data_IF_069869290081
#
_entry.id   IF_069869290081
#
_cell.length_a   1.000
_cell.length_b   1.000
_cell.length_c   1.000
_cell.angle_alpha   90.00
_cell.angle_beta   90.00
_cell.angle_gamma   90.00
#
_symmetry.space_group_name_H-M   'P 1'
#
loop_
_entity.id
_entity.type
_entity.pdbx_description
1 polymer ?
#
# COMPACT_ATOMS: atom_id res chain seq x y z
N UNK A 1 -27.03 35.71 -11.39
CA UNK A 1 -26.35 35.04 -10.27
C UNK A 1 -26.04 33.58 -10.58
N UNK A 2 -25.01 33.56 -11.68
CA UNK A 2 -24.58 32.05 -11.76
C UNK A 2 -23.31 32.04 -11.87
N UNK A 3 -22.00 31.09 -11.32
CA UNK A 3 -20.92 30.70 -11.00
C UNK A 3 -20.06 30.89 -10.06
N UNK A 4 -20.27 29.89 -9.56
CA UNK A 4 -19.16 29.66 -8.66
C UNK A 4 -18.74 28.28 -8.19
N UNK A 5 -19.29 27.49 -9.01
CA UNK A 5 -18.83 25.42 -8.99
C UNK A 5 -18.03 25.25 -10.10
N UNK A 6 -16.85 25.26 -10.07
CA UNK A 6 -15.80 25.38 -10.79
C UNK A 6 -14.39 26.09 -10.81
N UNK A 7 -14.21 26.83 -9.85
CA UNK A 7 -12.86 27.46 -9.66
C UNK A 7 -11.69 26.38 -8.91
N UNK A 8 -10.63 25.92 -9.59
CA UNK A 8 -9.82 25.13 -8.70
C UNK A 8 -9.18 25.78 -7.57
N UNK A 9 -8.96 24.91 -6.54
CA UNK A 9 -8.43 25.74 -5.17
C UNK A 9 -7.42 26.53 -5.49
N UNK A 10 -6.40 26.82 -6.25
CA UNK A 10 -5.06 27.36 -6.63
C UNK A 10 -5.43 28.61 -7.43
N UNK A 11 -6.48 29.04 -7.95
CA UNK A 11 -7.37 30.50 -8.23
C UNK A 11 -8.06 30.95 -7.20
N UNK A 12 -8.69 30.53 -5.82
CA UNK A 12 -9.81 30.17 -5.21
C UNK A 12 -8.86 31.37 -3.81
N UNK A 13 -7.45 30.75 -3.63
CA UNK A 13 -7.16 31.28 -2.19
C UNK A 13 -6.30 32.56 -2.55
N UNK A 14 -5.83 33.26 -3.85
CA UNK A 14 -5.37 34.39 -3.77
C UNK A 14 -6.17 35.47 -4.24
N UNK A 15 -7.63 34.90 -4.57
CA UNK A 15 -8.85 35.79 -4.83
C UNK A 15 -10.07 36.22 -3.44
N UNK A 16 -9.74 34.88 -2.79
CA UNK A 16 -10.11 35.57 -1.06
C UNK A 16 -9.29 36.36 -0.74
N UNK A 17 -8.15 36.07 -1.09
CA UNK A 17 -6.53 36.95 -0.17
C UNK A 17 -6.84 38.15 -0.64
N UNK A 18 -7.44 39.05 -1.37
CA UNK A 18 -7.52 40.46 -1.85
C UNK A 18 -9.17 40.90 -1.01
N UNK A 19 -10.04 39.83 -1.04
CA UNK A 19 -11.13 40.28 -0.86
C UNK A 19 -11.31 40.35 1.02
N UNK A 20 -10.64 39.56 1.62
CA UNK A 20 -10.84 39.46 2.87
C UNK A 20 -9.75 39.51 4.28
N UNK A 21 -9.92 40.75 5.18
CA UNK A 21 -8.89 40.35 6.32
C UNK A 21 -8.20 39.23 6.41
N UNK A 22 -7.07 39.11 7.41
CA UNK A 22 -6.33 38.14 7.44
C UNK A 22 -7.26 36.97 8.34
N UNK A 23 -7.96 37.75 9.76
CA UNK A 23 -8.53 37.48 10.60
C UNK A 23 -10.40 36.92 9.86
N UNK A 24 -10.61 37.19 9.24
CA UNK A 24 -11.72 36.98 8.35
C UNK A 24 -11.98 35.59 7.84
N UNK A 25 -10.52 35.52 7.07
CA UNK A 25 -9.72 34.73 5.80
C UNK A 25 -9.97 33.46 6.85
N UNK A 26 -9.03 33.34 8.04
CA UNK A 26 -8.80 31.95 8.76
C UNK A 26 -9.92 31.85 9.45
N UNK A 27 -10.74 32.45 9.78
CA UNK A 27 -12.01 31.76 10.20
C UNK A 27 -12.78 31.26 9.15
N UNK A 28 -13.08 31.97 8.09
CA UNK A 28 -13.56 31.20 6.86
C UNK A 28 -12.72 29.53 6.21
N UNK A 29 -11.62 29.83 6.76
CA UNK A 29 -10.76 28.75 5.85
C UNK A 29 -10.73 27.47 7.66
N UNK A 30 -10.93 28.07 8.81
CA UNK A 30 -11.62 26.91 10.10
C UNK A 30 -12.62 26.24 9.81
N UNK A 31 -13.43 27.28 9.58
CA UNK A 31 -14.99 26.67 9.41
C UNK A 31 -15.30 25.95 8.43
N UNK A 32 -14.66 25.78 7.15
CA UNK A 32 -14.26 24.91 5.84
C UNK A 32 -13.99 23.76 6.30
N UNK A 33 -12.33 23.30 6.79
CA UNK A 33 -11.62 23.09 7.72
C UNK A 33 -12.86 22.15 8.74
N UNK A 34 -13.50 22.59 9.52
CA UNK A 34 -14.60 22.00 10.48
C UNK A 34 -15.62 21.63 9.99
N UNK A 35 -16.76 22.20 8.19
CA UNK A 35 -17.13 21.30 7.55
C UNK A 35 -16.70 20.49 7.17
N UNK A 36 -15.61 20.13 6.06
CA UNK A 36 -14.92 19.13 6.04
C UNK A 36 -14.42 17.97 6.95
N UNK A 37 -14.16 18.37 8.04
CA UNK A 37 -14.07 17.43 9.15
C UNK A 37 -15.30 16.76 9.98
N UNK A 38 -16.37 17.47 9.52
CA UNK A 38 -17.67 17.21 10.06
C UNK A 38 -18.02 16.43 8.87
N UNK A 39 -17.83 16.44 7.60
CA UNK A 39 -18.47 15.71 6.76
C UNK A 39 -17.27 14.25 6.31
N UNK A 40 -16.42 14.15 6.67
CA UNK A 40 -15.13 13.33 7.28
C UNK A 40 -14.67 12.56 8.09
N UNK A 41 -15.69 12.12 8.43
CA UNK A 41 -15.52 11.05 10.14
C UNK A 41 -14.88 9.94 9.50
N UNK A 42 -13.43 10.15 9.81
CA UNK A 42 -12.44 9.37 9.62
C UNK A 42 -12.49 8.26 10.99
N UNK A 43 -12.61 6.89 10.14
CA UNK A 43 -13.09 6.02 11.58
C UNK A 43 -11.80 6.01 12.50
N UNK A 44 -12.36 6.14 14.08
CA UNK A 44 -11.02 5.55 14.71
C UNK A 44 -10.51 3.98 14.76
N UNK A 45 -11.02 3.21 14.07
CA UNK A 45 -10.41 1.94 13.78
C UNK A 45 -9.49 2.39 12.38
N UNK A 46 -8.87 3.53 11.97
CA UNK A 46 -7.82 3.51 11.28
C UNK A 46 -6.74 3.65 12.24
N UNK A 47 -5.68 2.57 12.13
CA UNK A 47 -4.10 3.78 12.78
C UNK A 47 -3.39 4.51 11.52
N UNK A 48 -3.40 5.51 12.51
CA UNK A 48 -3.16 6.83 11.86
C UNK A 48 -2.58 7.27 12.63
N UNK A 49 -1.13 8.01 12.15
CA UNK A 49 -0.48 8.71 13.24
C UNK A 49 -1.04 10.11 13.00
N UNK A 50 -0.41 11.14 13.41
CA UNK A 50 -1.26 12.65 14.06
C UNK A 50 -1.15 13.24 12.51
N UNK A 51 0.71 12.74 11.58
CA UNK A 51 0.51 13.71 10.50
C UNK A 51 -0.17 13.14 9.59
N UNK A 52 -0.52 11.95 9.69
CA UNK A 52 -1.15 11.48 8.50
C UNK A 52 -2.93 11.69 8.39
N UNK A 53 -3.32 11.89 9.90
CA UNK A 53 -4.85 12.40 10.36
C UNK A 53 -5.08 13.84 9.53
N UNK A 54 -4.14 14.63 9.76
CA UNK A 54 -4.16 16.08 8.99
C UNK A 54 -3.97 16.38 7.52
N UNK A 55 -2.88 15.16 7.22
CA UNK A 55 -3.37 15.15 5.81
C UNK A 55 -4.54 14.55 5.26
N UNK A 56 -5.03 14.11 5.84
CA UNK A 56 -6.52 13.30 4.92
C UNK A 56 -7.57 14.10 5.70
N UNK A 57 -7.29 14.98 6.85
CA UNK A 57 -8.58 16.19 6.89
C UNK A 57 -8.09 17.48 6.44
N UNK A 58 -6.82 17.54 5.41
CA UNK A 58 -6.42 18.79 4.17
C UNK A 58 -7.14 18.39 2.77
N UNK A 59 -7.49 17.29 2.85
CA UNK A 59 -7.60 16.73 1.44
C UNK A 59 -9.32 17.08 1.13
N UNK A 60 -9.48 17.80 0.02
CA UNK A 60 -10.79 17.74 -0.50
C UNK A 60 -11.69 16.56 -0.71
N UNK A 61 -12.49 16.67 0.33
CA UNK A 61 -13.71 15.66 -0.46
C UNK A 61 -13.84 14.67 -1.31
N UNK A 62 -13.73 15.86 -2.73
CA UNK A 62 -13.70 15.25 -4.07
C UNK A 62 -12.85 14.04 -4.78
N UNK A 63 -11.81 13.98 -4.11
CA UNK A 63 -10.96 13.28 -3.74
C UNK A 63 -10.92 11.99 -2.76
N UNK A 64 -12.28 11.82 -2.14
CA UNK A 64 -12.89 10.57 -1.41
C UNK A 64 -13.70 10.16 -2.72
N UNK A 65 -13.80 8.58 -2.44
CA UNK A 65 -14.32 7.77 -3.27
C UNK A 65 -15.92 7.90 -1.98
N UNK A 66 -17.07 7.98 -2.39
CA UNK A 66 -18.30 7.58 -1.73
C UNK A 66 -19.29 7.07 -2.81
N UNK A 67 -19.18 5.87 -3.34
CA UNK A 67 -20.05 5.48 -4.12
C UNK A 67 -20.94 4.44 -3.78
N UNK A 68 -22.28 4.28 -4.20
CA UNK A 68 -23.47 3.20 -3.67
C UNK A 68 -23.75 2.43 -5.64
N UNK A 69 -23.69 1.18 -5.22
CA UNK A 69 -24.17 0.42 -5.94
C UNK A 69 -25.18 -0.52 -5.92
N UNK A 70 -26.03 -0.60 -6.61
CA UNK A 70 -27.89 -1.58 -6.31
C UNK A 70 -27.21 -2.91 -5.60
N UNK A 71 -26.28 -3.36 -6.38
CA UNK A 71 -25.60 -5.17 -5.75
C UNK A 71 -23.96 -5.10 -5.87
N UNK A 72 -23.75 -6.46 -5.48
CA UNK A 72 -22.50 -6.32 -5.20
C UNK A 72 -21.46 -6.96 -6.80
N UNK A 73 -23.03 -7.36 -7.50
CA UNK A 73 -21.74 -7.57 -9.27
C UNK A 73 -21.81 -6.24 -9.75
N UNK A 74 -22.36 -5.33 -9.39
CA UNK A 74 -22.46 -4.31 -10.64
C UNK A 74 -21.12 -3.40 -9.63
N UNK A 75 -20.72 -3.78 -8.66
CA UNK A 75 -19.61 -2.53 -7.62
C UNK A 75 -18.03 -4.02 -7.94
N UNK A 76 -18.56 -5.68 -8.75
CA UNK A 76 -17.36 -6.23 -8.98
C UNK A 76 -16.09 -5.41 -9.69
N UNK A 77 -16.46 -5.21 -10.67
CA UNK A 77 -15.61 -4.40 -11.39
C UNK A 77 -14.93 -3.70 -10.94
N UNK A 78 -15.34 -2.35 -10.07
CA UNK A 78 -14.81 -1.37 -8.97
C UNK A 78 -13.50 -1.89 -7.92
N UNK A 79 -14.16 -3.34 -7.46
CA UNK A 79 -14.00 -3.70 -6.20
C UNK A 79 -12.22 -4.18 -7.05
N UNK A 80 -12.49 -5.15 -8.07
CA UNK A 80 -11.26 -5.37 -8.82
C UNK A 80 -10.01 -4.48 -8.80
N UNK A 81 -10.37 -3.14 -9.78
CA UNK A 81 -9.65 -2.43 -10.07
C UNK A 81 -8.78 -1.89 -8.85
N UNK A 82 -9.99 -1.84 -8.12
CA UNK A 82 -8.82 -0.89 -6.75
C UNK A 82 -8.57 -2.04 -5.46
N UNK A 83 -8.37 -3.77 -6.08
CA UNK A 83 -7.61 -4.62 -5.05
C UNK A 83 -8.52 -4.82 -4.02
N UNK A 84 -9.76 -4.36 -3.92
CA UNK A 84 -10.47 -4.60 -2.92
C UNK A 84 -11.68 -6.17 -2.30
N UNK A 85 -11.11 -6.50 -3.62
CA UNK A 85 -11.54 -7.71 -3.28
C UNK A 85 -10.70 -8.96 -2.18
N UNK A 86 -11.52 -9.17 -0.88
CA UNK A 86 -10.36 -9.71 -0.08
C UNK A 86 -9.94 -11.55 -0.23
N UNK A 87 -9.52 -11.66 -1.61
CA UNK A 87 -8.86 -12.84 -1.79
C UNK A 87 -7.40 -13.78 -0.55
N UNK A 88 -7.42 -14.57 -0.21
CA UNK A 88 -6.65 -15.06 0.58
C UNK A 88 -4.79 -15.31 -0.05
N UNK A 89 -4.23 -13.82 -0.03
CA UNK A 89 -3.09 -13.47 -0.72
C UNK A 89 -2.50 -12.85 0.28
N UNK A 90 -0.87 -13.50 0.92
CA UNK A 90 -0.34 -12.89 1.72
C UNK A 90 0.23 -11.33 1.39
N UNK A 91 0.68 -11.14 0.34
CA UNK A 91 1.11 -10.22 -0.08
C UNK A 91 0.04 -8.84 -0.31
N UNK A 92 -1.01 -8.95 -0.46
CA UNK A 92 -2.18 -8.29 -0.26
C UNK A 92 -1.63 -6.61 0.58
N UNK A 93 -1.37 -5.64 -0.34
CA UNK A 93 -1.67 -4.30 0.29
C UNK A 93 -2.61 -3.67 1.67
N UNK A 94 -3.86 -4.51 1.04
CA UNK A 94 -4.91 -4.02 2.20
C UNK A 94 -5.10 -5.21 3.08
N UNK A 95 -5.14 -4.25 4.48
CA UNK A 95 -5.31 -5.05 5.42
C UNK A 95 -6.96 -4.48 5.89
N UNK A 96 -7.28 -5.98 6.95
CA UNK A 96 -8.74 -5.45 7.34
C UNK A 96 -8.41 -5.01 8.62
N UNK A 97 -9.20 -4.03 9.40
CA UNK A 97 -8.62 -3.11 10.53
C UNK A 97 -9.96 -3.51 11.26
N UNK A 98 -11.06 -3.04 10.91
CA UNK A 98 -12.32 -3.75 11.66
C UNK A 98 -13.44 -3.92 10.83
N UNK A 99 -14.18 -5.09 11.17
CA UNK A 99 -15.32 -5.82 10.49
C UNK A 99 -16.37 -5.85 11.66
N UNK A 100 -17.39 -5.78 11.19
CA UNK A 100 -19.06 -5.72 11.56
C UNK A 100 -19.84 -6.80 10.34
N UNK A 101 -20.47 -7.94 10.81
CA UNK A 101 -20.72 -8.49 10.09
C UNK A 101 -22.46 -8.09 10.28
N UNK A 102 -22.79 -8.17 11.58
CA UNK A 102 -24.09 -8.04 11.76
C UNK A 102 -24.44 -6.43 11.47
N UNK A 103 -23.54 -5.47 11.08
CA UNK A 103 -23.85 -4.66 10.39
C UNK A 103 -23.34 -4.12 8.95
N UNK A 104 -23.05 -4.93 8.35
CA UNK A 104 -22.45 -5.68 6.91
C UNK A 104 -21.35 -4.43 6.84
N UNK A 105 -20.20 -4.08 7.70
CA UNK A 105 -19.71 -3.07 7.96
C UNK A 105 -18.08 -4.11 7.89
N UNK A 106 -17.46 -3.74 6.71
CA UNK A 106 -15.56 -4.03 6.48
C UNK A 106 -14.99 -2.92 6.39
N UNK A 107 -13.65 -2.32 6.87
CA UNK A 107 -12.74 -1.02 7.03
C UNK A 107 -11.41 -1.78 6.73
N UNK A 108 -11.25 -1.76 5.41
CA UNK A 108 -9.62 -1.68 4.98
C UNK A 108 -9.01 -0.32 4.96
N UNK A 109 -7.27 -0.77 5.62
CA UNK A 109 -6.12 0.16 5.54
C UNK A 109 -5.23 -1.07 4.72
N UNK A 110 -4.35 0.18 3.74
CA UNK A 110 -2.84 0.00 3.57
C UNK A 110 -2.29 -0.35 4.72
N UNK A 111 -1.52 -1.73 4.51
CA UNK A 111 -0.45 -1.63 5.61
C UNK A 111 0.70 -0.95 5.48
N UNK A 112 1.10 -0.19 4.27
CA UNK A 112 2.29 0.76 4.00
C UNK A 112 2.20 1.62 4.90
N UNK A 113 0.67 1.90 5.15
CA UNK A 113 0.36 3.31 6.14
C UNK A 113 -0.55 2.50 7.20
N UNK A 114 0.10 2.15 7.92
CA UNK A 114 0.00 1.40 9.28
C UNK A 114 1.06 1.17 10.20
N UNK A 115 1.78 1.93 10.96
CA UNK A 115 2.74 2.17 11.51
C UNK A 115 2.44 0.71 12.54
N UNK A 116 3.32 -0.28 12.47
CA UNK A 116 2.64 -1.68 13.63
C UNK A 116 3.49 -1.59 14.87
N UNK A 117 4.02 0.14 15.04
CA UNK A 117 4.57 0.61 16.65
C UNK A 117 3.17 0.70 17.30
N UNK A 118 2.25 1.56 16.43
CA UNK A 118 0.94 2.00 16.90
C UNK A 118 0.17 1.18 17.70
N UNK A 119 0.07 0.02 17.22
CA UNK A 119 -0.58 -1.50 17.54
C UNK A 119 -0.89 -1.22 18.69
N UNK A 120 -2.09 -1.38 19.71
CA UNK A 120 -2.07 -1.31 21.03
C UNK A 120 -1.27 -2.92 20.85
N UNK A 121 -0.10 -3.34 21.99
CA UNK A 121 0.09 -4.34 23.17
C UNK A 121 -1.05 -5.09 23.61
N UNK A 122 -1.76 -5.83 22.39
CA UNK A 122 -2.98 -6.78 23.17
C UNK A 122 -1.58 -6.95 24.59
N UNK A 123 -2.18 -6.74 25.66
CA UNK A 123 -2.03 -7.91 26.93
C UNK A 123 -2.01 -9.53 27.01
N UNK A 124 -2.83 -10.25 25.64
CA UNK A 124 -2.32 -10.98 25.82
C UNK A 124 -1.00 -11.45 25.32
N UNK A 125 -0.12 -12.11 25.85
CA UNK A 125 1.20 -13.08 25.63
C UNK A 125 1.14 -14.04 24.42
N UNK A 126 -0.19 -14.57 24.23
CA UNK A 126 -0.23 -15.43 23.10
C UNK A 126 -0.95 -15.00 21.74
N UNK A 127 -1.18 -13.25 21.75
CA UNK A 127 -1.26 -13.23 19.98
C UNK A 127 0.09 -13.05 19.01
N UNK A 128 -0.13 -13.80 17.94
CA UNK A 128 1.08 -14.19 17.30
C UNK A 128 1.15 -12.36 17.05
N UNK A 129 2.79 -12.02 17.09
CA UNK A 129 3.17 -10.87 15.77
C UNK A 129 2.70 -10.86 14.95
N UNK A 130 1.96 -10.00 14.50
CA UNK A 130 1.48 -9.49 13.11
C UNK A 130 3.04 -8.89 12.34
N UNK A 131 3.27 -9.76 11.79
CA UNK A 131 4.57 -9.43 10.95
C UNK A 131 4.70 -8.61 9.82
N UNK A 132 4.78 -7.51 10.22
CA UNK A 132 4.63 -6.09 9.36
C UNK A 132 5.66 -6.54 7.83
N UNK A 133 4.67 -6.97 6.81
CA UNK A 133 5.19 -7.26 5.48
C UNK A 133 5.46 -6.09 4.07
N UNK A 134 5.18 -4.72 5.24
CA UNK A 134 5.73 -3.79 4.21
C UNK A 134 6.12 -2.56 5.10
N UNK A 135 7.51 -2.38 4.55
CA UNK A 135 7.99 -0.93 5.40
C UNK A 135 6.65 0.09 5.34
N UNK A 136 6.76 1.05 6.75
CA UNK A 136 6.03 1.93 7.04
C UNK A 136 6.34 3.29 5.89
N UNK A 137 5.20 3.96 5.28
CA UNK A 137 5.55 4.82 4.35
C UNK A 137 4.82 6.04 4.73
N UNK A 138 3.94 5.99 5.41
CA UNK A 138 2.92 6.82 5.65
C UNK A 138 1.62 6.72 4.42
N UNK A 139 1.12 6.17 3.65
CA UNK A 139 0.12 5.96 3.10
C UNK A 139 -1.05 6.20 3.66
N UNK A 140 -2.06 6.61 2.86
CA UNK A 140 -3.31 7.50 3.56
C UNK A 140 -4.86 6.73 3.16
N UNK A 141 -4.09 5.41 2.11
CA UNK A 141 -5.56 4.88 1.48
C UNK A 141 -6.15 3.82 2.49
N UNK A 142 -7.66 4.29 2.42
CA UNK A 142 -8.55 2.99 3.49
C UNK A 142 -9.81 3.26 2.83
N UNK A 143 -10.71 1.99 2.99
CA UNK A 143 -11.15 1.92 2.20
C UNK A 143 -12.69 1.35 3.38
N UNK A 144 -13.80 1.86 3.60
CA UNK A 144 -15.03 1.49 4.13
C UNK A 144 -16.20 0.62 3.39
N UNK A 145 -16.00 -0.33 3.69
CA UNK A 145 -17.26 -1.05 2.68
C UNK A 145 -18.10 -1.42 3.69
N UNK A 146 -19.61 -1.26 2.99
CA UNK A 146 -20.57 -1.22 3.90
C UNK A 146 -21.86 -2.20 3.32
N UNK A 147 -21.86 -3.21 3.58
CA UNK A 147 -23.11 -4.16 2.58
C UNK A 147 -24.86 -3.51 3.49
N UNK A 148 -25.82 -3.45 2.39
CA UNK A 148 -27.02 -3.42 3.05
C UNK A 148 -27.77 -4.73 2.71
N UNK A 149 -28.73 -4.26 3.70
CA UNK A 149 -29.32 -5.94 4.25
C UNK A 149 -30.22 -6.41 2.30
N UNK A 150 -30.81 -5.04 1.19
CA UNK A 150 -31.13 -5.38 0.05
C UNK A 150 -29.96 -5.16 -0.81
N UNK A 151 -29.30 -6.06 -0.48
CA UNK A 151 -27.49 -6.59 -1.52
C UNK A 151 -26.43 -5.37 -1.71
N UNK A 152 -27.33 -3.77 -2.17
CA UNK A 152 -26.62 -2.61 -2.05
C UNK A 152 -25.40 -2.49 -1.54
N UNK A 153 -24.03 -1.96 -1.78
CA UNK A 153 -22.97 -1.92 -1.27
C UNK A 153 -22.71 -0.20 -1.48
N UNK A 154 -22.12 0.13 -0.53
CA UNK A 154 -21.26 1.32 -0.72
C UNK A 154 -19.99 1.66 -0.01
N UNK A 155 -19.31 2.17 -1.25
CA UNK A 155 -17.95 2.03 -0.60
C UNK A 155 -17.12 3.75 -0.79
N UNK A 156 -16.95 3.93 0.66
CA UNK A 156 -16.55 5.40 1.36
C UNK A 156 -15.08 4.99 2.05
N UNK A 157 -13.75 6.11 1.23
CA UNK A 157 -12.46 6.20 1.47
C UNK A 157 -11.88 6.88 0.56
N UNK A 158 -10.44 7.27 1.12
CA UNK A 158 -9.62 7.83 0.18
C UNK A 158 -8.63 6.29 -0.78
N UNK A 159 -8.90 5.98 -1.67
CA UNK A 159 -8.25 4.55 -2.45
C UNK A 159 -6.85 4.98 -3.08
N UNK A 160 -6.60 5.89 -2.95
CA UNK A 160 -4.89 6.35 -3.70
C UNK A 160 -3.92 6.13 -2.99
N UNK A 161 -3.44 5.10 -3.40
CA UNK A 161 -1.97 4.74 -2.36
C UNK A 161 -0.59 6.13 -3.38
N UNK A 162 -0.01 6.15 -2.35
CA UNK A 162 1.18 6.98 -2.97
C UNK A 162 2.51 6.04 -3.39
N UNK A 163 3.12 6.68 -4.44
CA UNK A 163 4.03 6.29 -5.33
C UNK A 163 5.07 5.27 -4.76
N UNK A 164 5.58 5.78 -3.49
CA UNK A 164 6.35 5.01 -2.82
C UNK A 164 5.37 3.84 -2.19
N UNK A 165 4.28 3.91 -1.51
CA UNK A 165 3.47 2.38 -1.33
C UNK A 165 3.55 1.89 -2.34
N UNK A 166 3.24 2.01 -3.98
CA UNK A 166 3.41 1.32 -5.16
C UNK A 166 4.81 0.59 -5.33
N UNK A 167 5.59 1.65 -4.94
CA UNK A 167 6.80 1.07 -5.24
C UNK A 167 6.98 -0.04 -4.20
N UNK A 168 6.84 -0.22 -2.57
CA UNK A 168 7.00 -1.35 -1.94
C UNK A 168 6.76 -2.44 -2.87
N UNK A 169 8.05 -3.51 -2.30
CA UNK A 169 7.70 -5.03 -2.24
C UNK A 169 7.26 -5.62 -0.86
N UNK A 170 6.70 -6.71 -0.97
CA UNK A 170 6.54 -7.51 0.66
C UNK A 170 7.71 -7.74 1.30
N UNK A 171 8.20 -7.44 2.35
CA UNK A 171 9.12 -8.10 3.43
C UNK A 171 8.81 -9.91 3.63
N UNK A 172 8.99 -10.72 2.91
CA UNK A 172 9.20 -11.93 3.30
C UNK A 172 10.42 -12.01 4.59
N UNK A 173 9.33 -12.87 5.65
CA UNK A 173 10.25 -12.88 6.38
C UNK A 173 11.77 -14.24 5.87
N UNK A 174 13.10 -14.03 5.46
CA UNK A 174 13.77 -14.41 5.52
C UNK A 174 13.64 -15.90 5.68
N UNK A 175 13.19 -16.69 5.27
CA UNK A 175 13.53 -18.21 5.26
C UNK A 175 14.52 -18.72 4.72
N UNK A 176 15.83 -18.49 5.45
CA UNK A 176 17.05 -18.30 5.44
C UNK A 176 17.80 -19.31 4.34
N UNK A 177 17.10 -20.51 4.56
CA UNK A 177 17.17 -21.62 3.32
C UNK A 177 16.84 -21.11 2.20
N UNK A 178 15.59 -21.70 2.23
CA UNK A 178 14.91 -21.13 0.79
C UNK A 178 15.39 -20.07 0.14
N UNK A 179 15.20 -19.02 0.68
CA UNK A 179 15.60 -17.56 0.34
C UNK A 179 16.87 -17.44 -0.16
N UNK A 180 17.54 -17.72 0.38
CA UNK A 180 19.41 -17.71 0.25
C UNK A 180 19.14 -19.05 -1.03
N UNK A 181 19.14 -19.66 -1.12
CA UNK A 181 19.01 -20.92 -2.89
C UNK A 181 18.58 -20.00 -3.18
N UNK A 182 17.54 -19.28 -3.66
CA UNK A 182 16.49 -18.70 -4.46
C UNK A 182 17.31 -17.57 -5.14
N UNK A 183 17.71 -16.61 -4.19
CA UNK A 183 19.12 -15.69 -4.00
C UNK A 183 20.39 -15.55 -4.65
N UNK A 184 20.81 -17.01 -4.40
CA UNK A 184 22.31 -17.50 -4.64
C UNK A 184 22.25 -17.78 -6.27
N UNK A 185 21.42 -18.87 -6.42
CA UNK A 185 20.66 -19.93 -8.06
C UNK A 185 20.74 -18.22 -8.22
N UNK A 186 19.87 -17.36 -8.31
CA UNK A 186 20.11 -15.94 -9.15
C UNK A 186 21.32 -15.23 -9.31
N UNK A 187 21.55 -14.79 -8.34
CA UNK A 187 23.28 -14.05 -8.53
C UNK A 187 23.77 -14.92 -8.97
N UNK A 188 24.07 -16.36 -9.29
CA UNK A 188 25.03 -16.94 -9.44
C UNK A 188 24.74 -17.15 -11.13
N UNK A 189 23.86 -17.42 -11.92
CA UNK A 189 23.23 -17.75 -12.60
C UNK A 189 23.33 -16.52 -13.65
N UNK A 190 22.50 -15.36 -13.13
CA UNK A 190 21.96 -14.28 -14.17
C UNK A 190 23.16 -13.51 -14.16
N UNK A 191 23.78 -13.06 -12.94
CA UNK A 191 24.99 -11.93 -13.01
C UNK A 191 26.18 -12.64 -13.09
N UNK A 192 26.63 -13.31 -11.97
CA UNK A 192 28.15 -13.80 -11.83
C UNK A 192 28.73 -15.03 -12.96
N UNK A 193 28.13 -15.98 -13.32
CA UNK A 193 28.84 -17.15 -13.97
C UNK A 193 29.27 -16.86 -14.93
N UNK A 194 28.86 -15.99 -15.71
CA UNK A 194 29.31 -15.01 -16.98
C UNK A 194 30.65 -14.54 -16.63
N UNK A 195 30.55 -13.96 -15.31
CA UNK A 195 32.17 -13.02 -14.70
C UNK A 195 32.99 -13.94 -14.48
N UNK A 196 32.71 -15.10 -14.19
CA UNK A 196 33.62 -16.26 -14.23
C UNK A 196 34.19 -16.93 -15.18
N UNK A 197 32.85 -17.07 -16.09
CA UNK A 197 33.00 -17.81 -17.38
C UNK A 197 34.60 -16.98 -18.09
N UNK A 198 34.35 -15.98 -17.97
CA UNK A 198 35.70 -14.68 -18.65
C UNK A 198 36.71 -14.78 -17.48
N UNK A 199 36.70 -14.55 -16.69
CA UNK A 199 37.82 -14.69 -15.80
C UNK A 199 38.49 -15.76 -15.11
N UNK A 200 37.91 -16.53 -15.24
CA UNK A 200 38.73 -18.28 -14.89
C UNK A 200 37.77 -19.05 -15.59
N UNK A 201 38.61 -19.05 -17.07
CA UNK A 201 38.14 -20.11 -18.19
C UNK A 201 38.36 -21.96 -17.51
N UNK A 202 38.92 -22.01 -16.99
CA UNK A 202 39.64 -23.24 -16.72
C UNK A 202 39.55 -23.83 -15.11
N UNK A 203 38.73 -22.99 -14.57
CA UNK A 203 38.19 -23.97 -13.25
C UNK A 203 37.26 -24.87 -13.28
N UNK A 204 36.73 -25.60 -12.58
CA UNK A 204 35.92 -26.72 -12.37
C UNK A 204 34.47 -26.12 -12.17
N UNK A 205 33.25 -26.55 -12.01
CA UNK A 205 32.45 -26.21 -12.17
C UNK A 205 32.18 -25.88 -10.14
N UNK A 206 32.64 -26.81 -9.56
CA UNK A 206 32.49 -27.10 -8.62
C UNK A 206 33.33 -25.31 -7.46
N UNK A 207 34.82 -25.17 -8.23
CA UNK A 207 35.48 -24.23 -7.94
C UNK A 207 34.77 -22.48 -8.24
N UNK A 208 34.24 -22.57 -9.34
CA UNK A 208 33.08 -21.71 -9.49
C UNK A 208 32.29 -21.34 -8.63
N UNK A 209 31.25 -22.06 -7.99
CA UNK A 209 30.64 -21.83 -6.89
C UNK A 209 30.97 -21.92 -5.92
N UNK A 210 31.56 -22.00 -5.49
CA UNK A 210 32.60 -22.08 -4.36
C UNK A 210 33.39 -20.58 -4.19
N UNK A 211 33.43 -20.14 -5.24
CA UNK A 211 34.73 -18.74 -5.25
C UNK A 211 32.81 -17.49 -5.37
N UNK A 212 31.53 -18.20 -5.79
CA UNK A 212 30.88 -17.42 -6.12
C UNK A 212 30.14 -17.36 -4.51
N UNK A 213 30.21 -18.30 -3.92
CA UNK A 213 29.57 -18.73 -2.65
C UNK A 213 29.90 -17.73 -1.57
N UNK A 214 31.50 -17.59 -1.53
CA UNK A 214 32.16 -16.52 -1.12
C UNK A 214 32.31 -15.24 -1.16
N UNK A 215 31.89 -15.22 -2.24
CA UNK A 215 31.67 -13.55 -2.83
C UNK A 215 30.27 -13.08 -2.14
N UNK A 216 29.67 -14.48 -2.13
CA UNK A 216 27.77 -14.22 -1.92
C UNK A 216 27.80 -13.76 -0.41
N UNK A 217 27.95 -14.26 0.41
CA UNK A 217 28.56 -14.75 1.67
C UNK A 217 29.26 -12.80 2.39
N UNK A 218 30.10 -12.69 1.29
CA UNK A 218 30.68 -11.17 1.25
C UNK A 218 29.57 -9.84 1.07
N UNK A 219 28.86 -9.90 0.90
CA UNK A 219 27.39 -8.97 0.16
C UNK A 219 27.00 -8.45 1.79
N UNK A 220 26.75 -7.38 1.63
CA UNK A 220 25.03 -6.44 2.58
C UNK A 220 24.37 -7.16 2.47
N UNK A 221 23.51 -7.38 3.15
CA UNK A 221 21.84 -8.05 3.32
C UNK A 221 21.08 -7.09 2.38
N UNK A 222 21.57 -5.87 1.91
CA UNK A 222 20.86 -5.07 1.45
C UNK A 222 20.98 -5.42 -0.50
N UNK A 223 22.11 -5.97 -0.47
CA UNK A 223 22.16 -6.38 -2.17
C UNK A 223 21.67 -7.95 -1.85
N UNK A 224 22.19 -8.54 -1.17
CA UNK A 224 21.28 -9.88 -1.49
C UNK A 224 20.16 -9.89 -1.18
N UNK A 225 19.42 -9.25 -0.33
CA UNK A 225 17.77 -8.97 -0.93
C UNK A 225 17.52 -8.46 -1.81
N UNK A 226 18.11 -7.62 -3.00
CA UNK A 226 17.99 -7.18 -3.95
C UNK A 226 17.82 -8.24 -5.10
N UNK A 227 18.64 -9.09 -5.32
CA UNK A 227 18.58 -10.36 -6.03
C UNK A 227 17.38 -11.43 -5.67
N UNK A 228 16.52 -11.75 -4.77
CA UNK A 228 15.95 -12.24 -3.81
C UNK A 228 14.81 -11.14 -4.64
N UNK A 229 14.54 -10.09 -4.76
CA UNK A 229 13.21 -9.42 -5.37
C UNK A 229 13.45 -9.50 -6.95
N UNK A 230 15.08 -9.32 -7.42
CA UNK A 230 14.92 -9.63 -9.06
C UNK A 230 14.25 -10.86 -9.56
N UNK A 231 14.37 -12.00 -9.16
CA UNK A 231 13.82 -13.42 -8.89
C UNK A 231 11.76 -13.47 -9.12
N UNK A 232 12.14 -12.74 -8.19
CA UNK A 232 10.71 -12.80 -7.67
C UNK A 232 9.49 -11.90 -8.79
N UNK A 233 10.37 -10.74 -8.95
CA UNK A 233 9.97 -9.93 -10.03
C UNK A 233 10.01 -10.74 -11.63
N UNK A 234 10.99 -11.56 -12.14
CA UNK A 234 11.29 -11.49 -13.01
C UNK A 234 10.34 -12.87 -13.16
N UNK A 235 9.88 -14.02 -11.83
CA UNK A 235 8.66 -14.94 -12.21
C UNK A 235 7.33 -14.45 -12.57
N UNK A 236 7.26 -13.21 -11.53
CA UNK A 236 5.34 -12.68 -11.95
C UNK A 236 5.68 -12.19 -13.31
N UNK A 237 6.97 -11.72 -13.80
CA UNK A 237 6.60 -11.13 -15.22
C UNK A 237 6.42 -12.48 -16.01
N UNK A 238 6.94 -13.40 -15.88
CA UNK A 238 7.19 -14.68 -16.82
C UNK A 238 5.70 -15.29 -16.54
N UNK A 239 4.90 -15.62 -15.61
CA UNK A 239 3.28 -16.17 -14.58
C UNK A 239 2.55 -14.89 -15.53
N UNK A 240 2.55 -13.43 -15.99
CA UNK A 240 1.80 -13.10 -16.23
C UNK A 240 1.82 -13.39 -17.96
N UNK A 241 2.81 -13.29 -18.37
CA UNK A 241 3.01 -13.77 -19.79
C UNK A 241 2.40 -14.76 -20.21
N UNK A 242 2.31 -15.91 -19.04
CA UNK A 242 1.69 -17.24 -20.05
C UNK A 242 0.16 -16.88 -19.96
N UNK A 243 -0.64 -15.46 -18.59
CA UNK A 243 -2.07 -15.87 -18.57
C UNK A 243 -2.77 -15.07 -19.95
N UNK A 244 -1.83 -13.92 -20.42
CA UNK A 244 -1.94 -13.67 -22.02
C UNK A 244 -1.88 -13.95 -23.01
N UNK A 245 -1.63 -15.33 -22.87
CA UNK A 245 -1.52 -15.90 -24.30
C UNK A 245 -2.73 -17.69 -23.87
N UNK A 246 -3.40 -17.21 -23.35
CA UNK A 246 -4.39 -18.25 -23.34
C UNK A 246 -5.68 -17.59 -23.33
#
# INVERSE_FOLDING_TARGET
>A
MYGMFGMNEILLFPYLKQKFNTKKLSLLINNHRDLQSKMLKISSHLILTQKQKEQLCSLPVSRFTDRKWESQNDATSFLKVHNLILENKPERKWKVRYSNKAKGICLLQCCCGSDASLRPKNGNSKARKSRQIYKFVGCLAFARIKKYKNNCINIFGYLTHSEDCQRQLPFRPLNETINWQYGFSTYYHSFYKKILDEEFPNISQQERVAKANELWNSLSDELRTSFIQYDEVKRLLEDNHLNITQ
#
